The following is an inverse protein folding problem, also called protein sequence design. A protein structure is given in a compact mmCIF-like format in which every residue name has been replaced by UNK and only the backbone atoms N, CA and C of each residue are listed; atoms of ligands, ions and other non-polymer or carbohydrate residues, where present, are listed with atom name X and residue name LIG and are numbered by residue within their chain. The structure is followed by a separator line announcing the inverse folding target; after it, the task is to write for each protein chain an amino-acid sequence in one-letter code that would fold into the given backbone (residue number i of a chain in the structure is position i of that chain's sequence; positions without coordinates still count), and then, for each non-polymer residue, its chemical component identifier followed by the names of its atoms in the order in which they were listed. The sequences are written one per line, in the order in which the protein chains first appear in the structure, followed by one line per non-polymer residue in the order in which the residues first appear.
data_IF_342553353012
#
_entry.id   IF_342553353012
#
_cell.length_a   1.000
_cell.length_b   1.000
_cell.length_c   1.000
_cell.angle_alpha   90.00
_cell.angle_beta   90.00
_cell.angle_gamma   90.00
#
_symmetry.space_group_name_H-M   'P 1'
#
loop_
_entity.id
_entity.type
_entity.pdbx_description
1 polymer ?
#
# COMPACT_ATOMS: atom_id res chain seq x y z
N UNK A 1 5.68 -26.11 -6.68
CA UNK A 1 5.08 -25.30 -7.45
C UNK A 1 5.10 -23.45 -7.07
N UNK A 2 5.23 -23.07 -7.78
CA UNK A 2 6.16 -21.71 -7.86
C UNK A 2 4.77 -20.33 -7.40
N UNK A 3 3.69 -21.00 -8.00
CA UNK A 3 2.71 -19.79 -7.23
C UNK A 3 2.43 -19.70 -5.99
N UNK A 4 2.19 -21.13 -5.23
CA UNK A 4 2.43 -21.36 -4.04
C UNK A 4 3.33 -20.49 -2.65
N UNK A 5 4.81 -20.43 -2.90
CA UNK A 5 5.58 -19.38 -2.81
C UNK A 5 5.72 -18.24 -2.83
N UNK A 6 4.99 -17.70 -4.14
CA UNK A 6 4.42 -16.27 -4.76
C UNK A 6 3.63 -16.00 -3.67
N UNK A 7 2.84 -16.61 -3.40
CA UNK A 7 1.69 -16.20 -2.53
C UNK A 7 2.12 -16.28 -1.36
N UNK A 8 3.18 -16.92 -1.02
CA UNK A 8 4.02 -17.15 0.93
C UNK A 8 4.60 -16.08 0.68
N UNK A 9 5.09 -14.80 -0.28
CA UNK A 9 5.76 -14.02 -0.59
C UNK A 9 5.17 -12.69 -0.30
N UNK A 10 4.02 -12.74 -1.29
CA UNK A 10 2.98 -11.70 -1.19
C UNK A 10 2.73 -11.16 0.19
N UNK A 11 2.05 -12.64 0.89
CA UNK A 11 0.99 -12.59 2.32
C UNK A 11 2.09 -12.13 3.51
N UNK A 12 3.51 -12.19 3.24
CA UNK A 12 3.94 -11.90 4.05
C UNK A 12 4.85 -10.10 3.63
N UNK A 13 4.94 -9.72 2.53
CA UNK A 13 5.02 -8.43 2.15
C UNK A 13 3.48 -7.77 2.30
N UNK A 14 2.30 -8.02 2.21
CA UNK A 14 1.52 -7.14 2.52
C UNK A 14 1.09 -6.97 4.27
N UNK A 15 1.74 -8.48 5.31
CA UNK A 15 1.52 -8.26 6.62
C UNK A 15 2.35 -7.00 7.02
N UNK A 16 3.95 -6.58 6.73
CA UNK A 16 4.70 -5.80 6.41
C UNK A 16 4.05 -4.72 6.32
N UNK A 17 3.30 -4.45 5.27
CA UNK A 17 2.82 -3.06 4.81
C UNK A 17 1.78 -2.57 5.64
N UNK A 18 0.69 -3.68 6.30
CA UNK A 18 -0.03 -3.31 7.26
C UNK A 18 1.21 -3.20 8.41
N UNK A 19 1.99 -3.21 8.76
CA UNK A 19 2.97 -3.06 10.27
C UNK A 19 3.41 -1.61 9.95
N UNK A 20 3.88 -1.19 8.56
CA UNK A 20 4.40 -0.52 8.26
C UNK A 20 3.61 0.73 8.51
N UNK A 21 2.37 0.69 7.95
CA UNK A 21 1.26 2.22 7.45
C UNK A 21 0.78 2.11 9.02
N UNK A 22 0.68 1.03 10.19
CA UNK A 22 0.62 1.25 11.50
C UNK A 22 1.16 2.05 11.80
N UNK A 23 2.46 1.67 12.17
CA UNK A 23 3.81 2.59 12.70
C UNK A 23 3.33 4.14 12.37
N UNK A 24 4.00 4.23 10.64
CA UNK A 24 3.45 5.46 10.57
C UNK A 24 2.21 6.11 11.16
N UNK A 25 0.98 5.62 11.50
CA UNK A 25 -0.06 6.25 11.99
C UNK A 25 -0.23 6.77 13.73
N UNK A 26 1.20 5.57 13.96
CA UNK A 26 1.17 5.98 15.58
C UNK A 26 2.36 6.95 15.19
N UNK A 27 3.13 7.11 14.84
CA UNK A 27 3.85 8.80 14.78
C UNK A 27 3.10 9.88 13.96
N UNK A 28 2.11 10.01 13.17
CA UNK A 28 1.53 10.77 12.71
C UNK A 28 -0.47 10.48 12.58
N UNK A 29 -0.66 10.59 14.34
CA UNK A 29 -1.92 10.71 14.41
C UNK A 29 -3.28 11.09 14.31
N UNK A 30 -2.64 12.48 13.65
CA UNK A 30 -3.86 13.28 13.45
C UNK A 30 -3.79 14.50 13.21
N UNK A 31 -3.51 15.39 12.18
CA UNK A 31 -3.51 16.88 11.19
C UNK A 31 -3.27 17.08 10.26
N UNK A 32 -2.47 16.79 9.29
CA UNK A 32 -1.39 17.03 8.17
C UNK A 32 -2.05 16.64 6.77
N UNK A 33 -2.63 15.55 7.28
CA UNK A 33 -3.22 14.58 5.93
C UNK A 33 -4.82 13.85 5.91
N UNK A 34 -5.50 14.42 7.20
CA UNK A 34 -6.58 14.13 7.21
C UNK A 34 -7.71 15.10 6.59
N UNK A 35 -8.37 14.54 5.61
CA UNK A 35 -9.62 15.57 5.08
C UNK A 35 -10.64 15.59 6.40
N UNK A 36 -10.51 15.08 7.09
CA UNK A 36 -11.70 14.90 7.70
C UNK A 36 -11.41 14.06 9.48
N UNK A 37 -11.56 15.35 10.45
CA UNK A 37 -11.16 14.80 11.93
C UNK A 37 -11.28 12.78 12.40
N UNK A 38 -11.87 12.55 11.60
CA UNK A 38 -12.75 10.83 11.76
C UNK A 38 -11.81 10.12 10.71
N UNK A 39 -11.26 10.28 9.98
CA UNK A 39 -10.40 9.63 8.85
C UNK A 39 -8.84 9.41 9.07
N UNK A 40 -8.61 8.64 9.66
CA UNK A 40 -7.44 8.54 10.10
C UNK A 40 -6.75 7.71 8.70
N UNK A 41 -6.24 8.13 8.03
CA UNK A 41 -5.47 7.55 6.37
C UNK A 41 -4.98 6.02 6.62
N UNK A 42 -3.52 6.44 7.90
CA UNK A 42 -2.48 5.03 7.91
C UNK A 42 -3.65 4.25 8.77
N UNK A 43 -4.28 4.32 9.53
CA UNK A 43 -5.13 2.99 10.18
C UNK A 43 -6.11 2.60 9.22
N UNK A 44 -6.67 3.20 8.05
CA UNK A 44 -7.37 2.90 7.07
C UNK A 44 -6.46 1.60 5.98
N UNK A 45 -5.78 2.28 5.84
CA UNK A 45 -4.48 1.59 4.78
C UNK A 45 -4.13 0.39 5.40
N UNK A 46 -3.84 0.44 6.66
CA UNK A 46 -3.57 -0.51 7.53
C UNK A 46 -4.45 -1.90 7.51
N UNK A 47 -5.64 -1.56 7.64
CA UNK A 47 -6.80 -2.33 7.85
C UNK A 47 -6.76 -3.26 6.47
N UNK A 48 -6.56 -1.89 5.16
CA UNK A 48 -6.89 -2.64 4.12
C UNK A 48 -6.19 -4.09 3.74
N UNK A 49 -4.53 -3.42 3.94
CA UNK A 49 -3.76 -4.85 3.89
C UNK A 49 -4.10 -6.21 4.79
N UNK A 50 -4.42 -5.69 5.87
CA UNK A 50 -5.03 -7.03 6.74
C UNK A 50 -6.38 -7.36 5.57
N UNK A 51 -7.15 -7.05 5.53
CA UNK A 51 -7.72 -8.07 4.09
C UNK A 51 -7.38 -8.57 2.98
N UNK A 52 -6.06 -7.78 1.95
CA UNK A 52 -5.50 -8.15 1.65
C UNK A 52 -4.92 -9.56 1.88
N UNK A 53 -3.99 -9.63 2.80
CA UNK A 53 -3.43 -11.12 3.60
C UNK A 53 -4.61 -12.08 3.61
N UNK A 54 -5.96 -11.50 4.09
CA UNK A 54 -7.10 -12.76 4.15
C UNK A 54 -7.23 -13.16 3.02
N UNK A 55 -7.72 -12.15 2.06
CA UNK A 55 -7.87 -13.06 0.69
C UNK A 55 -6.71 -13.71 0.24
N UNK A 56 -5.57 -13.43 0.08
CA UNK A 56 -4.16 -14.60 -0.32
C UNK A 56 -4.53 -15.90 0.56
N UNK A 57 -4.55 -15.57 1.89
CA UNK A 57 -4.51 -16.70 2.35
C UNK A 57 -5.70 -17.84 1.88
N UNK A 58 -6.70 -17.00 1.67
CA UNK A 58 -8.10 -17.83 1.10
C UNK A 58 -7.63 -18.64 -0.31
N UNK A 59 -6.86 -17.73 -1.07
CA UNK A 59 -6.43 -18.08 -2.20
C UNK A 59 -5.52 -19.30 -2.09
N UNK A 60 -4.29 -19.45 -1.38
CA UNK A 60 -3.53 -20.31 -0.81
C UNK A 60 -4.03 -21.36 -0.47
N UNK A 61 -5.75 -21.63 0.75
CA UNK A 61 -6.07 -22.42 0.82
C UNK A 61 -6.47 -23.54 -0.19
N UNK A 62 -7.36 -22.80 -1.46
CA UNK A 62 -7.91 -23.42 -2.25
C UNK A 62 -6.54 -24.08 -3.19
N UNK A 63 -5.32 -23.53 -3.70
CA UNK A 63 -4.39 -24.33 -4.28
C UNK A 63 -4.03 -25.68 -3.85
N UNK A 64 -3.87 -25.84 -2.23
CA UNK A 64 -4.19 -26.83 -1.20
C UNK A 64 -4.89 -27.76 -1.29
N UNK A 65 -5.96 -27.28 -1.48
CA UNK A 65 -6.74 -28.25 -1.92
C UNK A 65 -7.05 -28.92 -3.36
N UNK A 66 -6.25 -28.94 -4.13
CA UNK A 66 -6.51 -29.26 -5.34
C UNK A 66 -6.98 -28.13 -6.51
N UNK A 67 -7.35 -27.58 -6.21
CA UNK A 67 -8.03 -26.28 -6.92
C UNK A 67 -6.60 -25.62 -8.39
N UNK A 68 -7.46 -26.20 -9.57
CA UNK A 68 -6.21 -26.01 -10.70
C UNK A 68 -5.47 -24.41 -11.02
N UNK A 69 -4.17 -24.54 -10.70
CA UNK A 69 -3.64 -23.44 -11.47
C UNK A 69 -4.04 -23.41 -12.82
N UNK A 70 -4.44 -22.23 -13.28
CA UNK A 70 -4.60 -21.36 -14.53
C UNK A 70 -3.96 -21.62 -15.10
N UNK A 71 -2.61 -20.31 -14.40
CA UNK A 71 -1.53 -20.13 -15.25
C UNK A 71 -0.26 -19.76 -14.01
N UNK A 72 0.58 -20.17 -14.03
CA UNK A 72 1.42 -20.56 -12.57
C UNK A 72 2.08 -18.77 -12.71
N UNK A 73 1.90 -18.14 -11.43
CA UNK A 73 2.67 -16.47 -10.95
C UNK A 73 4.07 -17.35 -10.21
N UNK A 74 5.16 -16.28 -11.23
CA UNK A 74 6.56 -16.47 -10.11
C UNK A 74 6.95 -15.16 -9.81
N UNK A 75 7.28 -14.71 -8.35
CA UNK A 75 7.57 -13.61 -8.00
C UNK A 75 9.31 -14.02 -8.29
N UNK A 76 9.81 -13.54 -9.24
CA UNK A 76 11.63 -13.76 -9.62
C UNK A 76 12.43 -13.83 -8.21
N UNK A 77 13.68 -14.51 -7.80
CA UNK A 77 13.97 -14.12 -6.31
C UNK A 77 15.12 -12.86 -6.24
N UNK A 78 15.00 -11.96 -7.73
CA UNK A 78 15.34 -10.66 -7.99
C UNK A 78 14.24 -9.72 -7.28
N UNK A 79 13.48 -10.11 -8.08
CA UNK A 79 12.39 -9.18 -7.57
C UNK A 79 12.38 -9.38 -6.23
N UNK A 80 12.50 -10.29 -5.72
CA UNK A 80 11.75 -10.39 -4.15
C UNK A 80 13.20 -9.86 -3.09
N UNK A 81 14.35 -9.89 -3.91
CA UNK A 81 15.45 -9.16 -3.45
C UNK A 81 15.65 -7.91 -3.43
N UNK A 82 14.85 -7.31 -4.28
CA UNK A 82 14.54 -5.80 -4.67
C UNK A 82 13.41 -5.57 -3.10
N UNK A 83 12.46 -5.98 -3.40
CA UNK A 83 11.12 -5.81 -2.71
C UNK A 83 11.70 -5.89 -1.11
N UNK A 84 12.23 -7.00 -0.64
CA UNK A 84 13.07 -7.00 0.98
C UNK A 84 13.73 -6.33 1.04
N UNK A 85 15.06 -5.23 0.22
CA UNK A 85 16.15 -4.65 0.41
C UNK A 85 15.30 -3.37 0.66
N UNK A 86 13.43 -2.65 -0.42
CA UNK A 86 13.14 -2.11 -0.07
C UNK A 86 12.33 -1.72 1.28
N UNK A 87 11.67 -2.80 1.45
CA UNK A 87 10.90 -2.74 2.96
C UNK A 87 11.57 -2.55 3.85
N UNK A 88 12.61 -2.94 4.63
CA UNK A 88 13.96 -3.07 5.09
C UNK A 88 14.42 -1.64 5.19
N UNK A 89 15.01 -0.56 4.17
CA UNK A 89 14.76 0.39 4.10
C UNK A 89 13.80 1.23 4.50
N UNK A 90 12.73 0.93 4.20
CA UNK A 90 11.86 1.54 4.52
C UNK A 90 11.64 1.65 6.52
N UNK A 91 11.41 0.27 6.79
CA UNK A 91 11.00 0.39 8.69
C UNK A 91 12.31 0.46 9.08
N UNK A 92 13.44 0.45 8.30
CA UNK A 92 14.70 1.47 9.16
C UNK A 92 13.98 3.22 9.29
N UNK A 93 13.96 3.51 8.49
CA UNK A 93 13.66 4.83 7.94
C UNK A 93 12.50 5.61 9.26
N UNK A 94 11.40 4.04 9.42
CA UNK A 94 10.66 4.56 10.38
C UNK A 94 10.49 4.10 11.70
N UNK A 95 12.04 3.57 12.05
CA UNK A 95 12.53 3.21 13.54
C UNK A 95 13.55 4.60 13.70
N UNK A 96 14.03 5.25 12.44
CA UNK A 96 15.22 6.17 13.41
C UNK A 96 14.38 7.35 13.36
N UNK A 97 12.82 7.69 12.97
CA UNK A 97 12.45 8.96 13.02
C UNK A 97 12.20 9.70 11.48
N UNK A 98 10.72 8.88 11.18
CA UNK A 98 10.87 9.53 9.52
C UNK A 98 9.87 10.71 9.51
N UNK A 99 9.83 12.03 8.51
CA UNK A 99 8.85 13.03 8.02
C UNK A 99 7.87 12.57 7.66
N UNK A 100 6.87 13.37 7.72
CA UNK A 100 5.17 13.17 6.92
C UNK A 100 5.47 13.56 5.03
N UNK A 101 6.71 13.70 4.40
CA UNK A 101 6.85 13.85 3.16
C UNK A 101 7.77 12.44 2.92
N UNK A 102 8.18 11.89 3.66
CA UNK A 102 8.94 10.78 3.29
C UNK A 102 7.92 9.80 3.80
N UNK A 103 7.13 9.74 4.64
CA UNK A 103 5.88 8.64 4.76
C UNK A 103 4.97 8.55 3.84
N UNK A 104 4.44 9.54 3.12
CA UNK A 104 3.98 9.59 1.29
C UNK A 104 5.04 8.79 0.88
N UNK A 105 6.06 9.52 0.41
CA UNK A 105 7.12 8.91 -0.26
C UNK A 105 6.80 7.29 -0.16
N UNK A 106 7.09 6.75 1.14
CA UNK A 106 6.80 4.98 1.44
C UNK A 106 5.52 4.58 0.65
N UNK A 107 4.37 5.51 1.30
CA UNK A 107 2.94 5.05 0.69
C UNK A 107 2.79 4.90 -0.92
N UNK A 108 3.51 5.85 -1.51
CA UNK A 108 3.66 5.60 -3.26
C UNK A 108 4.62 4.76 -3.78
N UNK A 109 5.78 4.28 -2.80
CA UNK A 109 6.50 3.10 -2.93
C UNK A 109 5.70 1.92 -3.39
N UNK A 110 5.02 1.99 -2.22
CA UNK A 110 4.46 0.35 -1.57
C UNK A 110 3.35 0.34 -2.65
N UNK A 111 2.45 1.13 -2.86
CA UNK A 111 1.36 0.70 -3.70
C UNK A 111 1.57 0.73 -5.11
N UNK A 112 2.95 1.07 -5.55
CA UNK A 112 3.73 0.67 -6.75
C UNK A 112 4.48 -0.85 -6.79
N UNK A 113 4.88 -1.29 -6.18
CA UNK A 113 4.99 -2.99 -5.62
C UNK A 113 3.72 -3.59 -5.78
N UNK A 114 2.79 -3.16 -4.82
CA UNK A 114 1.72 -4.28 -4.81
C UNK A 114 0.97 -4.50 -5.87
N UNK A 115 1.05 -3.44 -6.85
CA UNK A 115 -0.07 -3.53 -8.27
C UNK A 115 0.52 -4.39 -9.24
N UNK A 116 1.69 -4.79 -9.37
CA UNK A 116 2.70 -5.71 -10.25
C UNK A 116 2.25 -7.04 -9.70
N UNK A 117 2.12 -7.15 -8.86
CA UNK A 117 2.11 -8.90 -8.00
C UNK A 117 0.77 -9.23 -7.45
N UNK A 118 0.19 -8.44 -6.62
CA UNK A 118 -0.96 -8.75 -6.11
C UNK A 118 -2.25 -9.32 -7.06
N UNK A 119 -2.48 -8.47 -8.37
CA UNK A 119 -2.84 -8.62 -9.34
C UNK A 119 -2.77 -10.25 -10.06
N UNK A 120 -1.98 -10.41 -10.34
CA UNK A 120 -2.01 -11.70 -11.09
C UNK A 120 -1.60 -12.86 -10.42
N UNK A 121 -1.02 -12.93 -8.97
CA UNK A 121 -1.65 -13.69 -8.04
C UNK A 121 -2.94 -14.33 -7.86
N UNK A 122 -3.79 -13.47 -7.90
CA UNK A 122 -5.26 -13.64 -7.34
C UNK A 122 -6.00 -14.03 -8.54
N UNK A 123 -5.34 -13.89 -9.97
CA UNK A 123 -5.42 -14.68 -10.91
C UNK A 123 -5.26 -15.96 -11.34
N UNK A 124 -4.43 -16.42 -10.66
CA UNK A 124 -3.67 -18.01 -11.47
C UNK A 124 -4.39 -19.15 -10.66
N UNK A 125 -5.57 -18.96 -9.98
CA UNK A 125 -6.61 -20.06 -9.60
C UNK A 125 -7.50 -19.75 -10.57
N UNK A 126 -8.08 -21.01 -10.72
CA UNK A 126 -9.59 -21.09 -11.35
C UNK A 126 -10.65 -21.41 -9.77
N UNK A 127 -10.87 -20.31 -9.35
CA UNK A 127 -11.51 -20.49 -7.81
C UNK A 127 -12.84 -19.57 -8.06
N UNK A 128 -14.20 -20.74 -8.72
CA UNK A 128 -15.08 -20.22 -8.52
C UNK A 128 -15.35 -19.39 -7.47
N UNK A 129 -14.87 -19.24 -6.44
CA UNK A 129 -15.02 -18.29 -5.17
C UNK A 129 -14.61 -17.22 -5.64
N UNK A 130 -13.16 -16.93 -6.16
CA UNK A 130 -12.94 -15.92 -6.87
C UNK A 130 -13.35 -15.48 -7.71
N UNK A 131 -13.78 -15.90 -8.42
CA UNK A 131 -14.60 -15.34 -9.95
C UNK A 131 -15.73 -14.58 -9.27
N UNK A 132 -16.43 -14.85 -8.13
CA UNK A 132 -17.50 -14.57 -6.97
C UNK A 132 -16.74 -12.88 -6.61
N UNK A 133 -15.67 -12.74 -6.29
CA UNK A 133 -15.01 -11.44 -6.11
C UNK A 133 -14.69 -10.45 -7.45
N UNK A 134 -16.09 -10.01 -8.10
CA UNK A 134 -16.35 -10.33 -9.01
C UNK A 134 -15.37 -9.34 -10.20
N UNK A 135 -14.79 -7.92 -9.62
CA UNK A 135 -13.25 -7.28 -10.08
C UNK A 135 -12.65 -6.79 -9.44
N UNK A 136 -12.12 -7.44 -8.80
CA UNK A 136 -10.69 -7.11 -7.62
C UNK A 136 -11.55 -6.51 -6.78
N UNK A 137 -11.37 -6.49 -5.38
CA UNK A 137 -12.63 -6.36 -4.13
C UNK A 137 -13.07 -5.20 -3.90
N UNK A 138 -14.17 -4.87 -3.21
CA UNK A 138 -14.53 -3.06 -3.62
C UNK A 138 -13.19 -2.39 -2.21
N UNK A 139 -12.72 -3.57 -1.62
CA UNK A 139 -11.33 -3.11 -0.64
C UNK A 139 -10.09 -2.25 -1.14
N UNK A 140 -10.05 -2.84 -2.46
CA UNK A 140 -8.62 -2.73 -3.09
C UNK A 140 -9.20 -1.85 -3.77
N UNK A 141 -10.38 -0.84 -4.13
CA UNK A 141 -10.42 -0.04 -4.83
C UNK A 141 -11.42 0.96 -3.92
N UNK A 142 -11.06 0.52 -3.16
CA UNK A 142 -11.31 1.66 -1.79
C UNK A 142 -9.73 1.99 -0.95
N UNK A 143 -9.22 0.97 -1.69
CA UNK A 143 -7.71 1.00 -1.29
C UNK A 143 -6.81 2.38 -1.95
N UNK A 144 -6.89 1.85 -3.37
CA UNK A 144 -6.09 2.42 -4.33
C UNK A 144 -7.18 4.30 -4.29
N UNK A 145 -8.59 4.23 -4.48
CA UNK A 145 -8.78 5.52 -4.50
C UNK A 145 -8.36 6.82 -3.17
N UNK A 146 -8.17 6.15 -1.29
CA UNK A 146 -7.16 6.33 -0.81
C UNK A 146 -5.97 6.98 -0.96
N UNK A 147 -5.25 5.90 -1.59
CA UNK A 147 -4.01 6.52 -1.81
C UNK A 147 -3.76 7.80 -2.64
N UNK A 148 -4.86 7.48 -3.74
CA UNK A 148 -4.83 8.71 -5.41
C UNK A 148 -5.21 9.91 -4.03
N UNK A 149 -6.36 9.88 -3.51
CA UNK A 149 -6.55 11.22 -2.57
C UNK A 149 -5.39 11.59 -1.51
N UNK A 150 -4.91 11.07 -1.16
CA UNK A 150 -3.86 11.55 -0.38
C UNK A 150 -3.01 12.12 -0.79
N UNK A 151 -2.36 11.53 -1.99
CA UNK A 151 -1.09 11.72 -2.75
C UNK A 151 -1.71 12.91 -3.65
N UNK A 152 -2.78 13.79 -4.21
CA UNK A 152 -3.35 14.30 -4.18
C UNK A 152 -3.32 15.77 -3.86
N UNK A 153 -3.66 15.62 -2.68
CA UNK A 153 -4.27 16.40 -1.82
C UNK A 153 -2.61 17.18 -1.30
N UNK A 154 -1.47 16.18 -1.00
CA UNK A 154 -0.17 16.55 -0.45
C UNK A 154 0.16 17.29 -1.69
N UNK A 155 -0.09 17.10 -2.83
CA UNK A 155 0.89 17.61 -4.08
C UNK A 155 0.18 18.83 -4.21
N UNK A 156 -1.15 19.35 -3.50
CA UNK A 156 -1.49 20.30 -3.89
C UNK A 156 -1.70 21.00 -2.35
N UNK A 157 -0.96 20.72 -1.38
CA UNK A 157 -0.66 21.45 -0.03
C UNK A 157 0.85 21.90 0.00
N UNK A 158 1.96 20.91 -1.11
CA UNK A 158 2.88 21.74 -0.98
C UNK A 158 3.36 22.78 -2.12
N UNK A 159 2.01 23.19 -3.49
CA UNK A 159 2.00 23.94 -4.00
C UNK A 159 1.90 25.16 -3.30
N UNK A 160 0.70 25.27 -2.51
CA UNK A 160 0.18 26.18 -0.86
C UNK A 160 1.18 27.44 -0.36
N UNK A 161 2.24 26.18 -0.73
CA UNK A 161 3.16 26.61 0.54
C UNK A 161 4.02 27.54 -0.50
N UNK A 162 4.67 27.13 -1.43
CA UNK A 162 5.01 28.27 -2.72
C UNK A 162 4.72 29.10 -2.98
N UNK A 163 3.27 29.71 -3.43
CA UNK A 163 2.43 30.92 -3.30
C UNK A 163 2.77 31.93 -2.28
N UNK A 164 3.20 31.85 -1.39
CA UNK A 164 3.74 33.46 -0.87
C UNK A 164 4.17 34.11 -1.92
N UNK A 165 3.56 35.04 -2.52
CA UNK A 165 3.82 36.44 -3.19
C UNK A 165 4.72 36.97 -2.18
N UNK A 166 5.58 37.29 -2.51
CA UNK A 166 6.93 38.35 -1.28
C UNK A 166 5.50 39.22 -1.13
N UNK A 167 6.10 40.12 0.03
CA UNK A 167 4.75 41.00 0.91
C UNK A 167 6.24 42.13 0.22
N UNK A 168 4.99 43.01 -0.90
CA UNK A 168 5.86 43.90 -1.65
C UNK A 168 5.43 44.74 -0.30
N UNK A 169 6.94 45.23 0.31
CA UNK A 169 7.54 45.99 1.56
C UNK A 169 7.43 47.24 0.01
N UNK A 170 6.96 48.23 0.77
CA UNK A 170 6.55 49.90 0.37
C UNK A 170 5.78 50.96 0.37
N UNK A 171 5.21 51.85 1.46
CA UNK A 171 6.32 52.64 2.19
C UNK A 171 5.86 53.79 2.31
N UNK A 172 5.82 54.27 3.38
CA UNK A 172 5.62 55.52 4.35
C UNK A 172 6.10 56.78 3.43
N UNK A 173 5.02 57.39 2.68
CA UNK A 173 5.12 58.25 2.54
C UNK A 173 4.14 59.64 3.00
#
# INVERSE_FOLDING_TARGET
MNTERSLDFQIAFEQRVAKIYQQIGEQFPSKTLSMNKKDNLWKNLARDERKHVAILKIEKSFLKTGTRVTKPVEISPESQGEIEAMLLKYEAKIYNGINESEALHILSGLEACDKDFFLPLLKATDSKLLSQFPEYSKSFQLHERRVQKSLQHYENLGRRKTDHKPTEGKTDV
#
